data_IF_660974664442
#
_entry.id   IF_660974664442
#
_cell.length_a   1.000
_cell.length_b   1.000
_cell.length_c   1.000
_cell.angle_alpha   90.00
_cell.angle_beta   90.00
_cell.angle_gamma   90.00
#
_symmetry.space_group_name_H-M   'P 1'
#
loop_
_entity.id
_entity.type
_entity.pdbx_description
1 polymer ?
#
# COMPACT_ATOMS: atom_id res chain seq x y z
N UNK A 1 8.17 -14.92 0.08
CA UNK A 1 8.00 -14.79 1.29
C UNK A 1 7.99 -13.66 1.64
N UNK A 2 6.51 -12.68 1.55
CA UNK A 2 6.51 -11.17 1.67
C UNK A 2 6.23 -10.35 3.10
N UNK A 3 6.62 -9.81 3.20
CA UNK A 3 6.83 -9.13 4.96
C UNK A 3 6.44 -7.93 5.02
N UNK A 4 5.42 -7.19 5.40
CA UNK A 4 5.03 -5.68 5.80
C UNK A 4 5.30 -5.35 7.10
N UNK A 5 6.05 -4.48 7.43
CA UNK A 5 6.18 -3.36 8.37
C UNK A 5 5.78 -2.30 8.46
N UNK A 6 4.78 -1.79 9.27
CA UNK A 6 4.05 -1.14 9.58
C UNK A 6 3.68 -0.94 11.23
N UNK A 7 3.26 0.35 11.57
CA UNK A 7 3.44 0.76 13.23
C UNK A 7 1.99 0.61 13.51
N UNK A 8 1.32 -0.07 14.41
CA UNK A 8 -0.35 -0.26 14.43
C UNK A 8 -1.37 1.16 13.94
N UNK A 9 -0.58 2.58 13.91
CA UNK A 9 -1.05 3.21 13.57
C UNK A 9 -1.96 3.45 11.94
N UNK A 10 -1.15 3.01 11.47
CA UNK A 10 -1.18 2.90 10.16
C UNK A 10 -2.12 1.78 9.43
N UNK A 11 -3.05 1.17 10.40
CA UNK A 11 -4.37 0.41 10.03
C UNK A 11 -5.30 0.94 10.44
N UNK A 12 -5.92 0.85 9.43
CA UNK A 12 -7.35 1.38 9.45
C UNK A 12 -8.16 0.34 9.20
N UNK A 13 -8.86 0.34 10.64
CA UNK A 13 -9.84 -0.78 11.19
C UNK A 13 -11.72 -0.62 10.50
N UNK A 14 -11.27 0.50 9.90
CA UNK A 14 -13.02 0.95 9.80
C UNK A 14 -13.50 0.06 7.94
N UNK A 15 -12.14 0.49 7.63
CA UNK A 15 -12.21 -0.52 6.43
C UNK A 15 -12.20 -1.91 5.92
N UNK A 16 -13.83 -3.13 5.52
CA UNK A 16 -13.87 -3.80 5.59
C UNK A 16 -12.69 -4.81 4.55
N UNK A 17 -12.45 -3.90 3.27
CA UNK A 17 -11.45 -4.52 2.32
C UNK A 17 -9.85 -3.47 1.99
N UNK A 18 -9.26 -3.97 1.21
CA UNK A 18 -8.38 -2.84 0.76
C UNK A 18 -8.56 -2.48 -1.06
N UNK A 19 -10.17 -2.68 -1.00
CA UNK A 19 -10.87 -2.37 -2.38
C UNK A 19 -11.36 -1.07 -2.43
N UNK A 20 -11.44 -0.29 -1.15
CA UNK A 20 -12.07 0.51 -0.72
C UNK A 20 -11.24 1.78 -0.46
N UNK A 21 -9.68 1.41 -0.52
CA UNK A 21 -8.61 2.13 -0.14
C UNK A 21 -8.46 3.26 -1.41
N UNK A 22 -8.85 4.83 -1.56
CA UNK A 22 -8.91 5.17 -2.53
C UNK A 22 -6.92 5.52 -2.74
N UNK A 23 -6.75 5.52 -4.12
CA UNK A 23 -5.74 5.73 -4.90
C UNK A 23 -5.18 7.00 -5.54
N UNK A 24 -4.38 7.56 -4.73
CA UNK A 24 -3.93 8.98 -5.65
C UNK A 24 -3.53 8.78 -6.68
N UNK A 25 -3.53 9.66 -7.74
CA UNK A 25 -3.26 9.76 -8.83
C UNK A 25 -2.18 10.86 -9.14
N UNK A 26 -1.29 10.92 -9.26
CA UNK A 26 -0.37 11.92 -9.73
C UNK A 26 0.21 12.82 -10.71
N UNK A 27 0.33 13.58 -10.59
CA UNK A 27 1.06 14.41 -12.42
C UNK A 27 1.46 13.43 -12.96
N UNK A 28 1.41 13.62 -13.89
CA UNK A 28 2.14 12.77 -15.41
C UNK A 28 3.50 12.99 -15.77
N UNK A 29 3.52 14.31 -14.86
CA UNK A 29 5.55 14.89 -15.62
C UNK A 29 6.33 14.49 -14.78
N UNK A 30 5.72 13.33 -13.38
CA UNK A 30 7.03 12.72 -13.16
C UNK A 30 7.40 11.24 -13.70
N UNK A 31 6.57 10.66 -14.80
CA UNK A 31 6.78 9.98 -15.74
C UNK A 31 6.96 10.33 -16.62
N UNK A 32 6.73 11.07 -17.76
CA UNK A 32 6.92 11.85 -18.45
C UNK A 32 8.60 12.81 -18.72
N UNK A 33 8.71 13.36 -17.34
CA UNK A 33 9.57 14.55 -17.55
C UNK A 33 10.53 14.05 -15.99
N UNK A 34 10.83 12.94 -15.38
CA UNK A 34 11.66 12.65 -13.85
C UNK A 34 12.38 13.72 -14.18
N UNK A 35 13.11 14.37 -12.64
CA UNK A 35 13.59 15.54 -12.70
C UNK A 35 13.72 16.87 -13.89
N UNK A 36 12.97 16.94 -14.39
CA UNK A 36 12.22 18.11 -14.97
C UNK A 36 13.23 18.20 -16.87
N UNK A 37 13.39 16.25 -17.00
CA UNK A 37 13.68 15.87 -18.43
C UNK A 37 13.37 15.07 -18.73
N UNK A 38 12.86 15.25 -19.99
CA UNK A 38 11.89 14.71 -21.23
C UNK A 38 12.49 13.35 -21.17
N UNK A 39 12.12 12.57 -20.80
CA UNK A 39 12.09 10.69 -20.99
C UNK A 39 11.12 10.41 -21.68
N UNK A 40 10.20 10.75 -22.40
CA UNK A 40 9.32 9.80 -23.13
C UNK A 40 9.07 11.22 -24.15
N UNK A 41 8.43 10.44 -25.32
CA UNK A 41 7.74 11.46 -26.44
C UNK A 41 6.71 12.37 -25.81
N UNK A 42 7.32 13.40 -26.56
CA UNK A 42 6.05 14.64 -26.22
C UNK A 42 4.67 14.32 -26.69
N UNK A 43 4.06 13.38 -26.78
CA UNK A 43 2.65 13.29 -27.24
C UNK A 43 2.69 11.83 -26.23
N UNK A 44 2.95 11.63 -25.68
CA UNK A 44 2.42 10.54 -24.36
C UNK A 44 1.84 10.88 -23.70
N UNK A 45 0.86 10.51 -22.71
CA UNK A 45 0.28 10.33 -21.92
C UNK A 45 0.85 9.06 -20.50
N UNK A 46 0.50 9.39 -19.62
CA UNK A 46 0.68 8.39 -18.58
C UNK A 46 -0.39 8.37 -17.43
N UNK A 47 -0.44 7.04 -16.94
CA UNK A 47 -1.04 6.82 -15.65
C UNK A 47 0.15 6.85 -14.66
N UNK A 48 -0.63 7.50 -13.41
CA UNK A 48 0.77 7.38 -12.65
C UNK A 48 -0.47 7.45 -11.15
N UNK A 49 -0.59 5.68 -10.79
CA UNK A 49 -1.12 5.85 -9.62
C UNK A 49 0.47 5.80 -8.57
N UNK A 50 0.22 6.90 -7.26
CA UNK A 50 1.04 6.56 -6.44
C UNK A 50 1.46 5.32 -5.56
N UNK A 51 0.49 4.31 -5.16
CA UNK A 51 -0.09 3.03 -4.97
C UNK A 51 -0.89 2.35 -5.24
N UNK A 52 -0.83 1.23 -4.80
CA UNK A 52 -1.36 0.03 -5.60
C UNK A 52 -1.38 -1.10 -3.73
N UNK A 53 -2.58 -1.94 -3.92
CA UNK A 53 -3.21 -3.07 -2.68
C UNK A 53 -2.60 -4.07 -3.18
N UNK A 54 -1.78 -4.54 -2.26
CA UNK A 54 -1.67 -6.10 -2.23
C UNK A 54 -2.18 -7.22 -1.09
N UNK A 55 -3.18 -7.96 -1.97
CA UNK A 55 -4.05 -8.88 -1.45
C UNK A 55 -3.20 -9.56 -0.17
N UNK A 56 -3.71 -9.71 0.93
CA UNK A 56 -3.55 -10.21 2.03
C UNK A 56 -2.37 -11.67 1.95
N UNK A 57 -3.76 -12.46 1.07
CA UNK A 57 -2.84 -13.80 0.69
C UNK A 57 -1.61 -13.61 0.35
N UNK A 58 -1.05 -12.87 -0.11
CA UNK A 58 0.42 -13.04 -0.30
C UNK A 58 1.51 -12.73 0.66
N UNK A 59 0.92 -11.92 1.54
CA UNK A 59 1.67 -11.76 2.91
C UNK A 59 1.72 -12.51 3.66
N UNK A 60 2.95 -13.04 4.28
CA UNK A 60 3.57 -14.03 4.98
C UNK A 60 2.92 -13.34 6.59
N UNK A 61 3.61 -12.31 6.54
CA UNK A 61 3.19 -11.59 7.98
C UNK A 61 3.47 -9.90 7.58
N UNK A 62 2.42 -9.62 8.70
CA UNK A 62 2.90 -7.87 9.15
C UNK A 62 3.69 -7.66 10.60
N UNK A 63 4.62 -7.27 10.57
CA UNK A 63 5.33 -6.61 11.84
C UNK A 63 4.87 -5.18 12.61
N UNK A 64 4.93 -4.95 13.91
CA UNK A 64 4.19 -4.30 13.97
C UNK A 64 5.31 -3.75 15.84
N UNK A 65 4.77 -2.67 16.36
CA UNK A 65 5.61 -2.62 17.54
C UNK A 65 4.61 -3.63 18.53
N UNK A 66 3.61 -3.49 18.14
CA UNK A 66 2.78 -4.77 19.26
C UNK A 66 3.15 -6.03 19.12
N UNK A 67 3.40 -6.74 17.67
CA UNK A 67 3.91 -7.94 17.72
C UNK A 67 3.45 -8.38 16.38
N UNK A 68 3.14 -9.20 16.02
CA UNK A 68 3.77 -10.16 14.59
C UNK A 68 2.60 -10.83 14.12
N UNK A 69 2.24 -10.68 13.04
CA UNK A 69 0.44 -10.87 12.48
C UNK A 69 1.02 -11.97 11.53
N UNK A 70 0.58 -13.44 11.80
CA UNK A 70 1.37 -14.28 10.38
C UNK A 70 0.18 -14.40 9.85
N UNK A 71 -1.05 -15.42 10.30
CA UNK A 71 -2.36 -15.44 9.41
C UNK A 71 -3.47 -13.80 9.38
N UNK A 72 -2.73 -13.19 8.32
CA UNK A 72 -2.95 -12.02 8.07
C UNK A 72 -4.91 -12.17 7.86
N UNK A 73 -5.52 -11.97 9.02
CA UNK A 73 -7.09 -11.89 8.62
C UNK A 73 -7.50 -10.82 9.46
N UNK A 74 -8.43 -10.24 9.38
CA UNK A 74 -9.40 -9.21 10.25
C UNK A 74 -9.30 -9.78 11.61
N UNK A 75 -9.75 -11.06 12.20
CA UNK A 75 -9.49 -11.27 13.55
C UNK A 75 -7.86 -11.44 14.17
N UNK A 76 -7.05 -11.90 13.84
CA UNK A 76 -5.43 -12.06 13.90
C UNK A 76 -5.05 -10.45 14.09
N UNK A 77 -5.52 -9.43 12.89
CA UNK A 77 -5.16 -7.96 13.10
C UNK A 77 -5.70 -7.49 14.70
N UNK A 78 -7.15 -7.32 14.80
CA UNK A 78 -7.93 -6.95 15.37
C UNK A 78 -7.11 -7.80 17.25
N UNK A 79 -6.80 -9.16 16.93
CA UNK A 79 -6.38 -9.32 18.11
C UNK A 79 -4.87 -9.14 18.72
N UNK A 80 -3.60 -8.82 17.99
CA UNK A 80 -2.83 -8.34 17.91
C UNK A 80 -2.86 -6.93 18.15
N UNK A 81 -3.43 -5.61 17.39
CA UNK A 81 -3.58 -4.49 18.05
C UNK A 81 -4.59 -4.27 19.33
N UNK A 82 -4.72 -4.91 19.77
CA UNK A 82 -5.50 -4.87 20.82
C UNK A 82 -4.78 -4.80 22.12
N UNK A 83 -3.59 -5.71 21.89
CA UNK A 83 -2.31 -5.44 23.16
C UNK A 83 -1.83 -4.10 23.08
#
# INVERSE_FOLDING_TARGET
>A
MAFVAAPSSSFDLSLPTGATIPIEQRAAEEVLRPLGVQAAPAAAEAFNPAFDVTPAEWITAIITERGIIQDVSPDTVAAVLAG
#
